data_IF_973006757631
#
_entry.id   IF_973006757631
#
_cell.length_a   1.000
_cell.length_b   1.000
_cell.length_c   1.000
_cell.angle_alpha   90.00
_cell.angle_beta   90.00
_cell.angle_gamma   90.00
#
_symmetry.space_group_name_H-M   'P 1'
#
loop_
_entity.id
_entity.type
_entity.pdbx_description
1 polymer ?
#
# COMPACT_ATOMS: atom_id res chain seq x y z
N UNK A 1 3.18 7.55 -9.19
CA UNK A 1 1.98 8.44 -9.05
C UNK A 1 1.41 7.64 -9.17
N UNK A 2 -0.17 7.83 -8.65
CA UNK A 2 -1.23 7.53 -8.26
C UNK A 2 -2.02 7.59 -9.31
N UNK A 3 -2.87 6.74 -10.35
CA UNK A 3 -3.46 6.63 -11.98
C UNK A 3 -4.59 7.84 -12.19
N UNK A 4 -5.50 7.45 -10.35
CA UNK A 4 -6.38 8.49 -10.78
C UNK A 4 -5.84 9.86 -10.25
N UNK A 5 -5.03 10.55 -9.77
CA UNK A 5 -4.18 11.72 -9.68
C UNK A 5 -3.85 12.17 -11.02
N UNK A 6 -3.21 11.28 -11.81
CA UNK A 6 -3.05 11.66 -13.02
C UNK A 6 -3.84 11.98 -14.11
N UNK A 7 -4.94 11.21 -13.65
CA UNK A 7 -6.32 11.53 -14.78
C UNK A 7 -6.97 12.64 -14.46
N UNK A 8 -6.61 13.27 -13.05
CA UNK A 8 -7.47 14.43 -12.83
C UNK A 8 -6.75 15.32 -13.35
N UNK A 9 -5.44 15.51 -12.85
CA UNK A 9 -4.27 16.63 -13.70
C UNK A 9 -4.56 16.66 -15.18
N UNK A 10 -4.38 15.87 -15.57
CA UNK A 10 -4.47 15.59 -17.40
C UNK A 10 -5.56 16.51 -17.76
N UNK A 11 -6.55 15.62 -16.96
CA UNK A 11 -8.59 16.54 -17.58
C UNK A 11 -8.37 18.51 -17.26
N UNK A 12 -7.89 18.39 -15.65
CA UNK A 12 -7.91 19.87 -15.64
C UNK A 12 -6.69 20.70 -16.48
N UNK A 13 -5.34 19.68 -17.47
CA UNK A 13 -4.91 20.89 -18.36
C UNK A 13 -6.02 20.93 -19.35
N UNK A 14 -6.85 20.15 -19.74
CA UNK A 14 -7.84 19.68 -21.11
C UNK A 14 -9.28 20.89 -20.59
N UNK A 15 -9.81 20.53 -19.89
CA UNK A 15 -10.99 21.23 -19.89
C UNK A 15 -11.61 21.28 -18.79
N UNK A 16 -12.49 22.75 -17.89
CA UNK A 16 -12.85 22.62 -16.57
C UNK A 16 -14.42 21.08 -16.63
N UNK A 17 -14.63 21.31 -17.89
CA UNK A 17 -15.93 20.42 -18.10
C UNK A 17 -15.11 18.76 -18.01
N UNK A 18 -13.97 18.20 -18.53
CA UNK A 18 -13.70 17.17 -18.67
C UNK A 18 -12.82 16.66 -17.18
N UNK A 19 -12.76 17.77 -16.17
CA UNK A 19 -12.21 18.16 -14.69
C UNK A 19 -13.21 17.61 -14.03
N UNK A 20 -14.20 18.32 -14.28
CA UNK A 20 -15.72 17.87 -13.91
C UNK A 20 -15.98 16.48 -13.71
N UNK A 21 -16.39 15.80 -14.94
CA UNK A 21 -16.21 14.31 -15.62
C UNK A 21 -15.49 13.33 -14.56
N UNK A 22 -14.10 13.37 -14.56
CA UNK A 22 -13.22 12.69 -14.23
C UNK A 22 -13.67 12.98 -12.75
N UNK A 23 -13.00 14.57 -12.21
CA UNK A 23 -13.69 14.70 -10.78
C UNK A 23 -14.88 13.62 -9.91
N UNK A 24 -16.49 13.83 -10.51
CA UNK A 24 -17.26 13.13 -10.34
C UNK A 24 -16.80 11.50 -10.31
N UNK A 25 -16.08 11.42 -11.39
CA UNK A 25 -15.58 9.55 -11.34
C UNK A 25 -14.79 8.96 -10.36
N UNK A 26 -13.62 10.05 -10.19
CA UNK A 26 -13.13 9.99 -8.96
C UNK A 26 -13.56 9.87 -7.62
N UNK A 27 -14.89 10.68 -7.45
CA UNK A 27 -15.56 10.19 -6.47
C UNK A 27 -16.03 8.90 -6.15
N UNK A 28 -16.71 8.75 -7.51
CA UNK A 28 -17.89 6.84 -7.56
C UNK A 28 -16.83 6.04 -7.07
N UNK A 29 -15.53 5.82 -8.16
CA UNK A 29 -14.31 4.85 -7.68
C UNK A 29 -14.10 4.73 -6.49
N UNK A 30 -13.71 6.20 -5.48
CA UNK A 30 -13.48 5.39 -4.08
C UNK A 30 -14.74 5.36 -3.40
N UNK A 31 -15.82 5.61 -3.66
CA UNK A 31 -17.14 5.54 -3.01
C UNK A 31 -17.29 6.79 -1.96
N UNK A 32 -16.49 7.80 -2.21
CA UNK A 32 -17.31 9.21 -1.37
C UNK A 32 -18.12 10.06 -2.19
N UNK A 33 -18.74 10.05 -1.25
CA UNK A 33 -20.33 11.59 -1.17
C UNK A 33 -19.29 13.09 -1.49
N UNK A 34 -19.58 13.55 -2.27
CA UNK A 34 -19.30 15.21 -2.50
C UNK A 34 -19.15 15.90 -0.77
N UNK A 35 -20.15 15.43 -0.22
CA UNK A 35 -20.30 16.25 0.96
C UNK A 35 -19.07 15.92 1.72
N UNK A 36 -19.06 14.43 2.14
CA UNK A 36 -17.83 13.94 2.67
C UNK A 36 -16.57 14.61 1.90
N UNK A 37 -16.09 14.48 0.74
CA UNK A 37 -15.27 15.33 0.06
C UNK A 37 -14.58 16.65 0.49
N UNK A 38 -15.78 17.39 1.04
CA UNK A 38 -16.31 18.80 1.27
C UNK A 38 -15.15 18.93 2.54
N UNK A 39 -15.69 17.98 3.50
CA UNK A 39 -14.98 17.97 4.77
C UNK A 39 -13.60 17.33 4.88
N UNK A 40 -13.18 16.61 3.71
CA UNK A 40 -12.17 16.32 3.93
C UNK A 40 -11.10 16.91 3.36
N UNK A 41 -11.19 17.83 2.22
CA UNK A 41 -10.64 18.93 1.44
C UNK A 41 -10.34 20.13 1.50
N UNK A 42 -11.25 20.56 2.45
CA UNK A 42 -11.61 21.90 3.18
C UNK A 42 -12.04 22.80 2.08
N UNK A 43 -12.93 22.35 1.19
CA UNK A 43 -13.57 23.03 -0.24
C UNK A 43 -15.00 23.28 0.14
N UNK A 44 -15.16 24.47 0.04
CA UNK A 44 -17.25 24.44 0.38
C UNK A 44 -17.74 23.80 -0.68
N UNK A 45 -18.83 23.20 0.19
CA UNK A 45 -19.81 22.02 -1.29
C UNK A 45 -20.37 22.99 -2.44
N UNK A 46 -20.72 24.38 -2.18
CA UNK A 46 -21.46 24.84 -2.92
C UNK A 46 -20.35 25.38 -3.95
N UNK A 47 -18.92 25.19 -3.89
CA UNK A 47 -17.62 25.37 -5.20
C UNK A 47 -17.58 24.15 -5.65
N UNK A 48 -17.47 22.93 -4.68
CA UNK A 48 -17.34 21.08 -5.69
C UNK A 48 -18.48 21.34 -6.24
N UNK A 49 -19.74 21.81 -6.07
CA UNK A 49 -21.02 21.54 -7.53
C UNK A 49 -20.65 22.49 -8.48
N UNK A 50 -19.69 23.61 -8.32
CA UNK A 50 -19.57 24.35 -9.62
C UNK A 50 -18.64 23.32 -10.23
N UNK A 51 -17.02 23.08 -9.44
CA UNK A 51 -16.75 22.46 -10.12
C UNK A 51 -16.75 20.99 -10.99
N UNK A 52 -18.02 20.17 -10.30
CA UNK A 52 -18.22 19.10 -10.62
C UNK A 52 -19.75 19.45 -12.27
N UNK A 53 -19.60 20.61 -12.21
CA UNK A 53 -20.91 21.07 -13.10
C UNK A 53 -20.19 21.62 -14.56
N UNK A 54 -18.49 21.80 -14.46
CA UNK A 54 -17.82 21.99 -15.39
C UNK A 54 -18.23 23.21 -16.18
N UNK A 55 -19.11 24.46 -15.31
CA UNK A 55 -19.49 25.86 -16.24
C UNK A 55 -18.87 26.87 -15.58
N UNK A 56 -17.85 26.53 -14.88
CA UNK A 56 -17.18 27.87 -14.26
C UNK A 56 -15.21 27.50 -14.30
N UNK A 57 -14.48 28.12 -14.48
CA UNK A 57 -13.05 28.11 -14.23
C UNK A 57 -12.63 27.64 -12.82
N UNK A 58 -11.99 26.78 -12.87
CA UNK A 58 -11.14 26.23 -11.62
C UNK A 58 -10.08 26.69 -11.40
N UNK A 59 -9.94 28.16 -10.14
CA UNK A 59 -9.16 28.73 -10.20
C UNK A 59 -7.97 27.47 -8.94
N UNK A 60 -6.96 27.76 -9.35
CA UNK A 60 -5.54 26.83 -9.31
C UNK A 60 -5.59 26.49 -7.46
N UNK A 61 -5.89 27.47 -6.58
CA UNK A 61 -6.28 26.75 -5.46
C UNK A 61 -6.79 26.05 -4.89
N UNK A 62 -8.46 25.86 -5.45
CA UNK A 62 -8.98 24.60 -6.22
C UNK A 62 -8.60 23.54 -5.99
N UNK A 63 -8.03 23.23 -7.51
CA UNK A 63 -7.41 22.58 -7.76
C UNK A 63 -6.49 21.46 -7.31
N UNK A 64 -5.54 23.06 -6.64
CA UNK A 64 -4.48 22.02 -5.37
C UNK A 64 -5.31 21.33 -4.08
N UNK A 65 -6.17 22.19 -3.88
CA UNK A 65 -6.79 21.68 -2.83
C UNK A 65 -7.31 20.21 -3.00
N UNK A 66 -8.27 19.87 -3.93
CA UNK A 66 -8.96 18.83 -4.70
C UNK A 66 -7.70 18.08 -4.93
N UNK A 67 -6.38 17.93 -5.16
CA UNK A 67 -5.64 17.14 -5.39
C UNK A 67 -5.01 16.71 -4.53
N UNK A 68 -4.61 17.84 -3.28
CA UNK A 68 -4.39 16.92 -2.06
C UNK A 68 -5.35 16.76 -1.08
N UNK A 69 -6.49 16.61 -0.63
CA UNK A 69 -7.43 16.15 -0.60
C UNK A 69 -7.65 14.25 -1.14
N UNK A 70 -7.56 14.04 -2.60
CA UNK A 70 -7.55 12.88 -2.45
C UNK A 70 -5.54 12.16 -2.25
N UNK A 71 -5.37 13.14 -2.51
CA UNK A 71 -3.86 12.71 -1.62
C UNK A 71 -4.31 12.17 -0.51
N UNK A 72 -5.17 12.79 0.65
CA UNK A 72 -5.20 12.90 1.54
C UNK A 72 -5.70 11.32 2.29
N UNK A 73 -6.92 11.20 1.27
CA UNK A 73 -7.65 10.20 1.48
C UNK A 73 -7.09 8.98 1.06
N UNK A 74 -5.60 8.70 -0.44
CA UNK A 74 -5.01 8.02 0.22
C UNK A 74 -4.08 7.95 1.18
N UNK A 75 -3.54 8.78 1.39
CA UNK A 75 -2.83 8.41 2.77
C UNK A 75 -3.65 8.23 3.90
N UNK A 76 -4.83 8.05 4.22
CA UNK A 76 -5.74 7.35 5.04
C UNK A 76 -6.03 5.99 5.05
N UNK A 77 -6.04 5.71 3.58
CA UNK A 77 -6.15 4.15 3.07
C UNK A 77 -4.77 3.85 3.74
N UNK A 78 -3.41 4.26 3.16
CA UNK A 78 -2.16 3.61 3.76
C UNK A 78 -2.13 3.78 5.47
N UNK A 79 -3.03 4.78 5.76
CA UNK A 79 -3.03 4.56 7.73
C UNK A 79 -3.95 3.43 8.21
N UNK A 80 -4.67 3.27 7.19
CA UNK A 80 -5.96 1.71 7.52
C UNK A 80 -5.02 0.78 7.48
N UNK A 81 -4.68 0.59 5.96
CA UNK A 81 -3.58 -0.71 5.16
C UNK A 81 -2.27 -0.63 6.29
N UNK A 82 -1.77 -1.80 5.95
CA UNK A 82 -0.53 -2.77 6.74
C UNK A 82 -0.13 -3.68 5.64
N UNK A 83 0.88 -3.51 5.89
CA UNK A 83 2.14 -4.90 4.89
C UNK A 83 1.67 -6.25 5.72
N UNK A 84 1.09 -7.19 5.36
CA UNK A 84 1.38 -8.42 5.73
C UNK A 84 2.70 -9.20 5.75
N UNK A 85 3.48 -9.37 6.95
CA UNK A 85 4.93 -10.21 7.21
C UNK A 85 4.72 -11.45 7.25
N UNK A 86 4.61 -12.41 5.76
CA UNK A 86 5.08 -14.11 6.29
C UNK A 86 6.01 -14.68 6.44
N UNK A 87 6.75 -14.96 7.74
CA UNK A 87 7.89 -15.34 7.93
C UNK A 87 7.50 -15.98 9.07
N UNK A 88 8.95 -16.92 9.62
CA UNK A 88 8.74 -17.20 10.88
C UNK A 88 8.61 -16.79 12.08
N UNK A 89 8.11 -17.11 13.40
CA UNK A 89 7.98 -16.19 14.50
C UNK A 89 8.94 -15.68 14.78
N UNK A 90 10.23 -16.32 14.73
CA UNK A 90 12.07 -15.39 15.19
C UNK A 90 12.07 -14.35 14.08
N UNK A 91 12.13 -14.45 12.80
CA UNK A 91 12.11 -13.21 12.11
C UNK A 91 10.95 -12.11 12.17
N UNK A 92 9.49 -12.65 12.58
CA UNK A 92 8.66 -11.28 12.48
C UNK A 92 9.21 -10.67 14.10
N UNK A 93 9.02 -11.90 14.68
CA UNK A 93 9.55 -10.73 16.39
C UNK A 93 10.69 -9.54 16.11
N UNK A 94 11.82 -10.28 15.58
CA UNK A 94 13.11 -9.49 14.89
C UNK A 94 12.57 -8.24 14.17
N UNK A 95 11.84 -8.30 13.20
CA UNK A 95 11.14 -7.35 12.30
C UNK A 95 10.85 -6.30 12.81
N UNK A 96 9.82 -6.51 13.56
CA UNK A 96 8.84 -5.83 14.19
C UNK A 96 9.51 -4.97 15.37
N UNK A 97 10.57 -5.47 15.83
CA UNK A 97 11.35 -4.92 16.97
C UNK A 97 12.57 -3.73 16.14
N UNK A 98 12.53 -3.85 14.65
CA UNK A 98 13.82 -3.28 14.21
C UNK A 98 13.63 -1.63 14.59
N UNK A 99 14.23 -0.98 14.30
CA UNK A 99 14.30 0.52 14.77
C UNK A 99 14.05 1.22 13.21
N UNK A 100 14.53 0.27 11.96
CA UNK A 100 14.48 0.97 10.86
C UNK A 100 12.53 0.97 10.41
N UNK A 101 12.32 0.13 10.85
CA UNK A 101 10.61 0.06 10.42
C UNK A 101 9.85 1.22 11.21
N UNK A 102 10.43 2.08 12.04
CA UNK A 102 9.72 3.17 13.13
C UNK A 102 10.21 4.46 12.46
N UNK A 103 11.01 4.13 11.47
CA UNK A 103 10.87 5.62 10.32
C UNK A 103 10.39 5.93 9.36
N UNK A 104 9.77 4.27 8.89
CA UNK A 104 8.39 3.95 7.61
C UNK A 104 7.05 4.56 8.71
N UNK A 105 6.59 5.34 7.83
CA UNK A 105 5.28 5.45 8.41
C UNK A 105 4.13 4.60 8.03
N UNK A 106 4.97 3.36 7.79
CA UNK A 106 3.75 1.86 7.43
C UNK A 106 3.52 1.07 8.70
N UNK A 107 2.75 0.91 8.75
CA UNK A 107 2.25 0.22 9.52
C UNK A 107 2.52 -1.73 8.87
N UNK A 108 3.13 -2.42 9.72
CA UNK A 108 3.81 -3.94 9.38
C UNK A 108 2.96 -4.74 10.31
N UNK A 109 2.21 -5.48 9.98
CA UNK A 109 1.67 -6.64 10.79
C UNK A 109 2.18 -8.29 10.41
N UNK A 110 2.53 -8.98 11.57
CA UNK A 110 3.25 -10.32 11.04
C UNK A 110 2.17 -11.11 11.55
N UNK A 111 2.73 -12.55 10.32
CA UNK A 111 1.50 -13.56 10.44
C UNK A 111 2.70 -14.71 10.54
N UNK A 112 3.35 -14.93 11.57
CA UNK A 112 3.29 -16.41 11.53
C UNK A 112 3.62 -17.75 10.93
N UNK A 113 4.39 -18.42 10.56
CA UNK A 113 3.81 -19.59 9.56
C UNK A 113 5.29 -20.17 9.77
N UNK A 114 4.78 -21.76 9.60
CA UNK A 114 5.89 -22.86 9.83
C UNK A 114 5.34 -23.85 9.28
N UNK A 115 4.30 -24.17 8.60
CA UNK A 115 4.10 -25.01 7.81
C UNK A 115 3.30 -24.41 6.17
N UNK A 116 3.43 -25.14 4.95
CA UNK A 116 2.59 -24.70 4.10
C UNK A 116 1.12 -24.49 4.54
N UNK A 117 0.30 -25.49 5.13
CA UNK A 117 -0.92 -24.97 4.99
C UNK A 117 -0.92 -23.70 5.86
N UNK A 118 -0.50 -23.37 7.13
CA UNK A 118 -0.30 -22.07 7.57
C UNK A 118 -0.05 -20.88 6.41
N UNK A 119 0.72 -21.05 5.96
CA UNK A 119 1.30 -19.90 4.29
C UNK A 119 -0.23 -19.73 3.85
N UNK A 120 -1.19 -20.29 3.73
CA UNK A 120 -2.21 -20.09 2.70
C UNK A 120 -3.01 -19.43 3.80
N UNK A 121 -3.21 -20.36 5.19
CA UNK A 121 -4.63 -19.87 6.14
C UNK A 121 -4.01 -18.33 6.57
N UNK A 122 -2.89 -18.01 6.83
CA UNK A 122 -2.27 -16.74 7.22
C UNK A 122 -2.06 -15.69 5.78
N UNK A 123 -2.08 -15.95 4.71
CA UNK A 123 -2.33 -15.36 3.79
C UNK A 123 -3.45 -14.49 3.37
N UNK A 124 -4.24 -15.39 3.25
CA UNK A 124 -5.86 -15.03 3.30
C UNK A 124 -6.48 -14.74 4.21
N UNK A 125 -5.90 -14.80 5.53
CA UNK A 125 -6.60 -13.68 6.57
C UNK A 125 -5.88 -12.67 6.79
N UNK A 126 -4.55 -12.15 5.87
CA UNK A 126 -3.72 -11.06 5.85
C UNK A 126 -4.69 -10.15 4.85
N UNK A 127 -4.83 -10.92 4.03
CA UNK A 127 -5.92 -10.11 2.63
C UNK A 127 -7.41 -9.73 3.49
N UNK A 128 -8.09 -10.87 4.06
CA UNK A 128 -9.04 -10.40 4.46
C UNK A 128 -9.41 -9.28 5.88
N UNK A 129 -7.67 -9.07 6.38
CA UNK A 129 -7.65 -8.27 7.10
C UNK A 129 -7.23 -7.02 6.54
N UNK A 130 -7.19 -6.73 5.42
CA UNK A 130 -7.04 -5.20 4.61
C UNK A 130 -5.83 -5.60 4.11
N UNK A 131 -4.72 -6.30 4.35
CA UNK A 131 -3.20 -5.96 3.63
C UNK A 131 -3.21 -5.19 2.46
N UNK A 132 -2.37 -4.50 2.57
CA UNK A 132 -2.49 -3.73 1.02
C UNK A 132 -0.94 -4.39 0.22
N UNK A 133 -0.39 -5.19 0.96
CA UNK A 133 0.71 -6.11 0.08
C UNK A 133 1.30 -7.05 1.37
N UNK A 134 2.00 -8.38 0.48
CA UNK A 134 2.32 -9.22 1.46
C UNK A 134 3.28 -9.69 1.30
N UNK A 135 4.31 -9.59 2.12
CA UNK A 135 6.33 -9.79 2.05
C UNK A 135 6.29 -11.20 2.75
N UNK A 136 7.19 -12.07 2.08
CA UNK A 136 7.72 -13.68 2.31
C UNK A 136 8.72 -13.59 1.91
N UNK A 137 9.39 -14.46 2.27
CA UNK A 137 10.30 -15.64 1.14
C UNK A 137 10.05 -16.03 -0.32
N UNK A 138 10.90 -15.96 -1.18
CA UNK A 138 10.90 -16.60 -2.43
C UNK A 138 10.09 -17.13 -2.75
N UNK A 139 10.39 -18.77 -1.85
CA UNK A 139 9.14 -19.72 -2.46
C UNK A 139 7.87 -19.84 -2.00
N UNK A 140 7.80 -18.69 -0.73
CA UNK A 140 6.34 -18.74 -0.10
C UNK A 140 5.61 -17.83 -1.22
N UNK A 141 6.38 -16.80 -1.79
CA UNK A 141 5.96 -16.21 -2.54
C UNK A 141 5.15 -16.46 -4.21
N UNK A 142 5.97 -17.38 -4.56
CA UNK A 142 5.75 -18.63 -5.71
C UNK A 142 4.36 -19.06 -5.02
N UNK A 143 4.59 -19.65 -4.46
CA UNK A 143 3.48 -20.63 -3.82
C UNK A 143 1.79 -19.93 -3.73
N UNK A 144 1.77 -18.50 -3.50
CA UNK A 144 0.74 -17.78 -3.04
C UNK A 144 0.29 -17.16 -4.20
N UNK A 145 1.02 -16.62 -5.49
CA UNK A 145 0.93 -15.86 -6.64
C UNK A 145 -0.45 -16.12 -7.72
N UNK A 146 -0.52 -17.53 -7.33
CA UNK A 146 -2.10 -17.68 -8.34
C UNK A 146 -3.33 -17.62 -7.54
N UNK A 147 -2.93 -17.68 -6.18
CA UNK A 147 -4.47 -17.66 -5.21
C UNK A 147 -5.05 -16.18 -4.29
N UNK A 148 -3.98 -15.47 -4.60
CA UNK A 148 -4.09 -14.31 -4.27
C UNK A 148 -4.08 -12.76 -5.32
N UNK A 149 -5.03 -12.18 -5.20
CA UNK A 149 -4.88 -10.83 -5.67
C UNK A 149 -4.40 -9.18 -5.16
N UNK A 150 -3.91 -9.51 -3.93
CA UNK A 150 -3.21 -8.85 -2.52
C UNK A 150 -1.67 -8.57 -3.43
N UNK A 151 -0.81 -7.76 -3.95
CA UNK A 151 0.00 -7.46 -4.09
C UNK A 151 1.72 -8.60 -3.27
N UNK A 152 2.34 -9.01 -3.83
CA UNK A 152 3.32 -10.30 -3.48
C UNK A 152 4.53 -9.53 -4.06
N UNK A 153 5.45 -9.12 -2.57
CA UNK A 153 6.83 -8.61 -2.27
C UNK A 153 7.49 -10.15 -2.16
N UNK A 154 8.72 -10.44 -3.06
CA UNK A 154 9.78 -11.56 -2.40
C UNK A 154 11.09 -10.63 -1.95
N UNK A 155 11.18 -11.33 -0.31
CA UNK A 155 12.35 -10.72 0.27
C UNK A 155 13.58 -11.14 -0.74
N UNK A 156 14.99 -10.70 -0.54
CA UNK A 156 15.79 -11.04 -1.48
C UNK A 156 16.80 -11.42 -0.25
N UNK A 157 17.45 -11.94 -0.41
CA UNK A 157 18.47 -13.12 0.22
C UNK A 157 20.07 -12.14 -0.33
N UNK A 158 20.77 -11.94 0.63
CA UNK A 158 22.00 -10.91 0.71
C UNK A 158 22.96 -12.34 1.01
N UNK A 159 23.46 -11.99 -0.38
CA UNK A 159 25.14 -13.63 -0.84
C UNK A 159 26.01 -13.30 0.64
N UNK A 160 26.31 -12.05 1.40
CA UNK A 160 26.82 -12.23 2.59
C UNK A 160 26.16 -13.42 3.51
N UNK A 161 24.63 -13.46 3.79
CA UNK A 161 24.33 -14.04 4.21
C UNK A 161 24.48 -15.33 4.13
N UNK A 162 24.34 -15.68 2.80
CA UNK A 162 24.49 -16.99 2.20
C UNK A 162 25.84 -17.57 2.92
N UNK A 163 26.84 -16.62 2.87
CA UNK A 163 28.24 -16.87 2.33
C UNK A 163 28.91 -17.03 3.97
N UNK A 164 28.08 -16.29 4.71
CA UNK A 164 28.28 -16.31 6.40
C UNK A 164 27.45 -17.84 6.59
N UNK A 165 26.44 -18.08 6.61
CA UNK A 165 26.05 -19.37 6.95
C UNK A 165 26.86 -20.52 6.19
N UNK A 166 27.17 -20.58 5.38
CA UNK A 166 27.76 -21.83 4.82
C UNK A 166 29.35 -21.54 5.58
N UNK A 167 30.08 -21.16 5.95
CA UNK A 167 31.12 -20.45 6.87
C UNK A 167 31.17 -20.83 8.26
N UNK A 168 30.11 -20.99 8.71
CA UNK A 168 29.16 -21.26 10.17
C UNK A 168 28.51 -22.69 10.04
N UNK A 169 28.10 -23.38 9.30
CA UNK A 169 28.15 -25.32 8.56
C UNK A 169 29.62 -25.69 8.53
N UNK A 170 30.36 -25.07 7.97
CA UNK A 170 31.58 -25.44 7.35
C UNK A 170 32.72 -25.72 8.87
N UNK A 171 32.29 -24.98 9.82
CA UNK A 171 33.16 -24.78 11.18
C UNK A 171 32.48 -26.11 11.79
N UNK A 172 31.59 -26.41 11.68
CA UNK A 172 31.22 -27.70 12.51
C UNK A 172 31.79 -29.45 11.78
N UNK A 173 32.37 -28.98 10.91
CA UNK A 173 33.25 -30.06 10.36
C UNK A 173 34.25 -30.17 10.95
N UNK A 174 34.83 -29.29 11.34
CA UNK A 174 36.74 -28.68 11.51
C UNK A 174 36.55 -29.35 13.00
N UNK A 175 35.96 -29.48 14.07
CA UNK A 175 35.77 -29.35 15.19
C UNK A 175 35.96 -31.02 15.27
N UNK A 176 36.14 -31.99 14.47
CA UNK A 176 36.69 -33.61 14.23
C UNK A 176 38.07 -34.26 14.41
N UNK A 177 38.65 -33.37 14.31
CA UNK A 177 40.50 -33.67 14.72
C UNK A 177 40.84 -33.54 15.71
#
# INVERSE_FOLDING_TARGET
>A
MNLLIQRLINAALKSDAEFGIEFKKALIILGIKLRDFSNISGIPLSTLKKVVSGKNSIRICTLRAIINGFKNIYREDYKNGFIALLATRQVVERILSSKELIGLNIKVKGYPVNTLDDVYKAAMKATRDGAKAIVAAPIVSQMLQDFIDTPLVSVNICENDIVQSIKIAASQFNTTS
#
